data_IF_934014460115
#
_entry.id   IF_934014460115
#
_cell.length_a   1.000
_cell.length_b   1.000
_cell.length_c   1.000
_cell.angle_alpha   90.00
_cell.angle_beta   90.00
_cell.angle_gamma   90.00
#
_symmetry.space_group_name_H-M   'P 1'
#
loop_
_entity.id
_entity.type
_entity.pdbx_description
1 polymer ?
#
# COMPACT_ATOMS: atom_id res chain seq x y z
N UNK A 1 -4.38 9.03 -14.52
CA UNK A 1 -3.84 7.52 -13.41
C UNK A 1 -4.35 6.54 -14.01
N UNK A 2 -3.26 5.57 -13.92
CA UNK A 2 -3.62 4.37 -13.61
C UNK A 2 -4.41 4.07 -12.61
N UNK A 3 -4.83 2.63 -12.57
CA UNK A 3 -5.95 2.51 -11.57
C UNK A 3 -4.57 2.04 -10.69
N UNK A 4 -4.92 1.89 -9.08
CA UNK A 4 -3.63 1.64 -8.55
C UNK A 4 -4.15 0.08 -7.72
N UNK A 5 -3.17 -0.55 -8.53
CA UNK A 5 -3.22 -2.12 -8.16
C UNK A 5 -2.29 -2.58 -6.98
N UNK A 6 -3.35 -3.57 -6.54
CA UNK A 6 -1.99 -4.32 -5.47
C UNK A 6 -1.17 -5.70 -5.36
N UNK A 7 0.30 -5.09 -5.43
CA UNK A 7 1.28 -6.11 -5.98
C UNK A 7 1.82 -6.20 -4.53
N UNK A 8 1.35 -6.06 -3.32
CA UNK A 8 2.36 -6.41 -2.11
C UNK A 8 3.41 -5.26 -1.85
N UNK A 9 3.75 -4.02 -2.61
CA UNK A 9 4.88 -2.98 -2.45
C UNK A 9 4.33 -2.09 -1.63
N UNK A 10 2.70 -2.00 -1.05
CA UNK A 10 2.49 -0.92 -0.63
C UNK A 10 1.27 -1.46 0.53
N UNK A 11 1.43 -0.43 1.46
CA UNK A 11 0.85 -0.68 2.61
C UNK A 11 -0.42 -1.02 2.45
N UNK A 12 -1.35 -2.43 3.26
CA UNK A 12 -2.62 -2.49 2.28
C UNK A 12 -3.86 -1.71 3.04
N UNK A 13 -3.24 -0.61 3.92
CA UNK A 13 -4.49 0.54 4.27
C UNK A 13 -4.28 2.33 3.44
N UNK A 14 -3.09 1.85 2.87
CA UNK A 14 -2.97 3.34 2.08
C UNK A 14 -3.57 3.05 0.92
N UNK A 15 -2.94 1.87 -0.01
CA UNK A 15 -4.01 1.10 -1.09
C UNK A 15 -5.35 1.43 -1.30
N UNK A 16 -5.84 0.93 0.18
CA UNK A 16 -7.26 0.88 -0.46
C UNK A 16 -7.95 2.20 0.18
N UNK A 17 -7.19 3.02 0.63
CA UNK A 17 -7.69 4.43 0.75
C UNK A 17 -7.33 5.37 -0.24
N UNK A 18 -6.15 4.51 -1.29
CA UNK A 18 -6.33 5.43 -2.63
C UNK A 18 -7.27 4.82 -3.59
N UNK A 19 -7.33 3.77 -3.90
CA UNK A 19 -8.81 2.94 -4.29
C UNK A 19 -10.06 3.73 -4.15
N UNK A 20 -10.55 3.80 -2.44
CA UNK A 20 -11.30 4.52 -2.64
C UNK A 20 -11.47 5.73 -2.89
N UNK A 21 -10.60 6.63 -2.71
CA UNK A 21 -10.61 8.02 -3.24
C UNK A 21 -10.23 8.19 -4.79
N UNK A 22 -9.96 7.29 -5.68
CA UNK A 22 -9.83 6.72 -6.60
C UNK A 22 -11.11 7.06 -7.74
N UNK A 23 -11.93 5.75 -7.02
CA UNK A 23 -13.28 5.45 -7.18
C UNK A 23 -14.26 6.55 -7.22
N UNK A 24 -14.51 7.55 -5.47
CA UNK A 24 -14.89 8.36 -5.82
C UNK A 24 -14.87 9.49 -6.50
N UNK A 25 -13.77 10.26 -7.12
CA UNK A 25 -13.10 10.80 -8.24
C UNK A 25 -13.79 10.67 -9.17
N UNK A 26 -13.88 9.52 -9.75
CA UNK A 26 -14.77 8.81 -10.83
C UNK A 26 -15.97 8.81 -10.96
N UNK A 27 -16.64 8.05 -9.48
CA UNK A 27 -17.98 8.22 -9.48
C UNK A 27 -18.61 7.98 -8.30
N UNK A 28 -18.98 8.90 -7.46
CA UNK A 28 -19.54 9.20 -6.40
C UNK A 28 -20.65 8.19 -5.85
N UNK A 29 -21.25 7.62 -6.25
CA UNK A 29 -22.32 7.10 -6.11
C UNK A 29 -22.19 5.55 -6.10
N UNK A 30 -20.85 5.33 -5.91
CA UNK A 30 -20.80 3.72 -5.84
C UNK A 30 -20.86 3.10 -4.35
N UNK A 31 -21.14 2.62 -3.86
CA UNK A 31 -21.92 1.49 -2.59
C UNK A 31 -20.37 1.24 -2.44
N UNK A 32 -20.50 0.81 -0.61
CA UNK A 32 -19.20 0.08 -0.13
C UNK A 32 -18.76 -1.53 -0.44
N UNK A 33 -20.02 -2.02 -0.98
CA UNK A 33 -19.70 -3.09 -1.87
C UNK A 33 -19.65 -3.48 -3.26
N UNK A 34 -19.44 -1.91 -3.98
CA UNK A 34 -18.95 -1.98 -5.03
C UNK A 34 -17.32 -1.98 -5.20
N UNK A 35 -17.12 -0.63 -4.26
CA UNK A 35 -15.70 -0.42 -4.04
C UNK A 35 -14.61 -1.72 -3.61
N UNK A 36 -15.37 -2.82 -2.74
CA UNK A 36 -14.97 -4.07 -2.54
C UNK A 36 -15.06 -4.92 -3.66
N UNK A 37 -15.72 -4.95 -4.11
CA UNK A 37 -15.38 -5.98 -5.50
C UNK A 37 -14.61 -5.53 -6.55
N UNK A 38 -14.83 -4.04 -6.63
CA UNK A 38 -13.77 -3.37 -7.28
C UNK A 38 -12.20 -3.14 -7.10
N UNK A 39 -11.89 -3.43 -5.68
CA UNK A 39 -10.60 -3.42 -5.08
C UNK A 39 -10.42 -5.38 -5.35
N UNK A 40 -11.21 -6.08 -5.04
CA UNK A 40 -10.71 -7.62 -5.26
C UNK A 40 -10.56 -7.57 -6.32
N UNK A 41 -10.68 -7.19 -7.76
CA UNK A 41 -10.38 -7.14 -9.09
C UNK A 41 -8.69 -6.40 -9.37
N UNK A 42 -8.44 -5.54 -8.55
CA UNK A 42 -7.37 -4.88 -8.39
C UNK A 42 -6.32 -5.54 -7.95
N UNK A 43 -6.26 -6.94 -7.13
CA UNK A 43 -5.27 -7.41 -6.28
C UNK A 43 -4.61 -8.15 -7.72
N UNK A 44 -3.63 -8.11 -7.27
CA UNK A 44 -2.29 -8.96 -8.37
C UNK A 44 -3.25 -10.92 -8.29
N UNK A 45 -2.76 -11.67 -9.49
CA UNK A 45 -3.25 -12.70 -9.90
C UNK A 45 -2.36 -13.32 -8.92
N UNK A 46 -1.12 -13.21 -8.51
CA UNK A 46 -0.08 -13.92 -7.69
C UNK A 46 -0.36 -13.86 -5.74
N UNK A 47 -1.27 -12.92 -5.63
CA UNK A 47 -2.13 -13.20 -4.24
C UNK A 47 -3.39 -13.94 -4.03
N UNK A 48 -3.30 -14.71 -3.42
CA UNK A 48 -4.12 -15.60 -2.91
C UNK A 48 -5.50 -14.72 -2.16
N UNK A 49 -6.35 -14.30 -2.71
CA UNK A 49 -7.29 -13.77 -1.57
C UNK A 49 -8.28 -15.56 -1.13
N UNK A 50 -9.03 -14.95 0.45
CA UNK A 50 -9.59 -16.07 0.74
C UNK A 50 -11.17 -16.01 -0.25
N UNK A 51 -11.95 -17.28 -0.21
CA UNK A 51 -13.22 -17.10 -0.76
C UNK A 51 -14.07 -16.23 0.06
N UNK A 52 -14.04 -15.97 0.81
CA UNK A 52 -14.87 -15.47 1.69
C UNK A 52 -14.78 -13.80 2.24
N UNK A 53 -14.25 -12.93 1.47
CA UNK A 53 -14.44 -11.50 1.66
C UNK A 53 -15.19 -10.70 1.44
N UNK A 54 -16.02 -10.18 2.30
CA UNK A 54 -17.53 -9.64 2.38
C UNK A 54 -17.15 -8.31 2.59
N UNK A 55 -16.39 -7.80 2.86
CA UNK A 55 -15.84 -6.53 3.86
C UNK A 55 -14.45 -5.87 4.00
N UNK A 56 -14.36 -4.83 3.30
CA UNK A 56 -12.60 -3.95 3.09
C UNK A 56 -11.89 -4.07 4.27
N UNK A 57 -12.54 -4.44 5.61
CA UNK A 57 -11.66 -4.77 6.51
C UNK A 57 -10.70 -6.45 6.29
N UNK A 58 -11.77 -7.74 6.36
CA UNK A 58 -11.66 -8.65 6.07
C UNK A 58 -10.53 -8.86 4.69
N UNK A 59 -10.90 -8.25 3.78
CA UNK A 59 -9.88 -7.12 2.33
C UNK A 59 -8.69 -6.90 2.80
N UNK A 60 -8.27 -6.08 3.61
CA UNK A 60 -6.91 -5.46 4.63
C UNK A 60 -6.60 -6.52 5.47
N UNK A 61 -7.26 -7.30 5.90
CA UNK A 61 -6.42 -8.21 6.74
C UNK A 61 -6.14 -9.46 5.85
N UNK A 62 -6.79 -10.08 5.00
CA UNK A 62 -6.16 -11.01 4.06
C UNK A 62 -4.93 -10.12 3.31
N UNK A 63 -5.02 -8.96 2.89
CA UNK A 63 -3.49 -8.91 2.40
C UNK A 63 -2.56 -8.70 3.27
N UNK A 64 -2.80 -8.14 4.61
CA UNK A 64 -2.06 -8.17 5.82
C UNK A 64 -1.17 -9.42 5.85
N UNK A 65 -2.15 -10.48 5.98
CA UNK A 65 -1.51 -12.01 6.19
C UNK A 65 -0.37 -12.69 5.16
N UNK A 66 -1.21 -11.92 3.57
CA UNK A 66 -0.15 -12.34 2.66
C UNK A 66 1.09 -12.14 2.71
N UNK A 67 2.24 -13.05 1.89
CA UNK A 67 3.64 -13.46 2.18
C UNK A 67 4.25 -12.11 1.28
N UNK A 68 3.78 -11.58 0.43
CA UNK A 68 4.43 -10.01 -0.32
C UNK A 68 4.30 -9.39 0.54
N UNK A 69 3.06 -8.78 1.63
CA UNK A 69 3.52 -8.06 2.72
C UNK A 69 4.52 -8.00 3.53
N UNK A 70 4.59 -9.54 3.94
CA UNK A 70 5.58 -9.83 4.95
C UNK A 70 7.10 -9.49 4.13
N UNK A 71 7.17 -9.71 3.12
CA UNK A 71 8.38 -9.57 2.05
C UNK A 71 8.40 -7.67 2.18
N UNK A 72 7.12 -7.26 1.75
CA UNK A 72 7.64 -5.97 1.61
C UNK A 72 8.21 -4.95 3.27
N UNK A 73 7.63 -5.50 3.97
CA UNK A 73 7.97 -5.05 5.39
C UNK A 73 9.39 -5.35 6.21
N UNK A 74 9.34 -6.65 5.73
CA UNK A 74 11.28 -7.26 5.96
C UNK A 74 11.79 -6.45 4.94
N UNK A 75 11.79 -5.63 3.72
CA UNK A 75 12.64 -4.90 2.47
C UNK A 75 12.56 -3.46 3.39
N UNK A 76 11.27 -2.99 3.83
CA UNK A 76 12.17 -1.72 3.86
C UNK A 76 12.55 -1.49 5.44
N UNK A 77 12.09 -2.67 6.68
CA UNK A 77 12.67 -2.25 7.94
C UNK A 77 14.57 -2.48 7.91
N UNK A 78 14.98 -3.60 6.25
CA UNK A 78 16.38 -3.63 5.93
C UNK A 78 17.23 -2.13 5.33
N UNK A 79 16.17 -1.63 4.71
CA UNK A 79 16.36 -0.03 4.14
C UNK A 79 16.13 0.65 4.67
N UNK A 80 15.48 0.87 6.06
CA UNK A 80 15.43 1.62 7.05
C UNK A 80 17.12 1.43 8.12
N UNK A 81 17.02 0.52 8.46
CA UNK A 81 18.60 0.16 8.81
C UNK A 81 19.74 0.77 8.38
N UNK A 82 19.74 0.92 6.47
CA UNK A 82 20.95 0.92 6.06
C UNK A 82 21.50 2.44 5.45
N UNK A 83 19.32 3.25 5.64
CA UNK A 83 19.78 4.81 5.88
C UNK A 83 20.71 5.29 6.88
N UNK A 84 21.38 6.29 6.31
CA UNK A 84 22.30 6.92 7.23
C UNK A 84 22.28 8.35 6.75
N UNK A 85 22.09 9.19 8.11
CA UNK A 85 21.69 10.93 7.97
C UNK A 85 22.92 11.18 8.23
N UNK A 86 22.99 11.95 6.85
CA UNK A 86 24.51 13.27 7.16
C UNK A 86 23.82 14.56 7.47
N UNK A 87 24.57 15.39 8.23
CA UNK A 87 23.88 16.44 8.99
C UNK A 87 24.51 17.46 7.58
N UNK A 88 23.84 18.89 6.93
CA UNK A 88 24.49 19.28 6.21
C UNK A 88 25.59 20.14 6.54
N UNK A 89 25.81 20.33 7.48
CA UNK A 89 27.44 20.77 8.00
C UNK A 89 28.39 19.79 7.60
N UNK A 90 27.91 18.71 7.22
CA UNK A 90 28.97 17.35 6.71
C UNK A 90 28.78 17.45 5.07
N UNK A 91 27.97 18.72 4.29
CA UNK A 91 27.37 18.17 3.22
C UNK A 91 26.27 17.12 3.19
N UNK A 92 25.66 17.16 3.97
CA UNK A 92 24.25 16.32 3.79
C UNK A 92 23.22 17.34 3.00
N UNK A 93 22.09 16.57 2.69
CA UNK A 93 20.49 17.29 2.67
C UNK A 93 19.93 16.34 3.25
N UNK A 94 19.25 17.24 4.38
CA UNK A 94 18.44 16.54 5.52
C UNK A 94 16.60 16.46 4.47
N UNK A 95 16.17 17.57 3.73
CA UNK A 95 15.23 17.54 3.16
C UNK A 95 15.01 16.04 2.27
N UNK A 96 16.18 15.52 1.27
CA UNK A 96 16.43 14.43 0.80
C UNK A 96 16.06 13.16 1.60
N UNK A 97 17.15 13.21 2.77
CA UNK A 97 16.94 11.99 3.44
C UNK A 97 15.18 11.86 4.43
N UNK A 98 14.79 13.02 5.08
CA UNK A 98 13.22 12.82 5.35
C UNK A 98 12.63 12.68 4.42
N UNK A 99 12.68 13.09 2.99
CA UNK A 99 11.73 12.34 1.65
C UNK A 99 12.04 11.08 1.81
N UNK A 100 13.29 10.48 1.41
CA UNK A 100 13.69 9.03 1.65
C UNK A 100 13.08 8.14 2.85
N UNK A 101 13.09 8.58 4.10
CA UNK A 101 12.52 8.20 5.56
C UNK A 101 10.78 7.59 5.26
N UNK A 102 10.40 8.38 4.78
CA UNK A 102 8.46 8.80 5.08
C UNK A 102 8.38 7.64 4.23
N UNK A 103 9.28 7.44 2.58
CA UNK A 103 8.52 6.87 2.00
C UNK A 103 8.60 5.10 2.13
N UNK A 104 9.57 4.84 3.48
CA UNK A 104 9.75 3.35 3.92
C UNK A 104 9.07 3.21 4.90
#
# INVERSE_FOLDING_TARGET
MDLPKYNGNIHPDEWVNDIQKYLKLKNNNYSINDYLEIAKTLVDTNISLPTEIDTIEKLRNALKEDISFTVFKSTNKRKLQLLKYIPESKGGDTSKFISNFLKL
#
